data_IF_601532264128
#
_entry.id   IF_601532264128
#
_cell.length_a   1.000
_cell.length_b   1.000
_cell.length_c   1.000
_cell.angle_alpha   90.00
_cell.angle_beta   90.00
_cell.angle_gamma   90.00
#
_symmetry.space_group_name_H-M   'P 1'
#
loop_
_entity.id
_entity.type
_entity.pdbx_description
1 polymer ?
#
# COMPACT_ATOMS: atom_id res chain seq x y z
N UNK A 1 -30.22 -5.42 -36.04
CA UNK A 1 -30.65 -4.37 -34.88
C UNK A 1 -29.54 -5.39 -33.91
N UNK A 2 -29.78 -6.49 -33.17
CA UNK A 2 -29.32 -7.58 -32.45
C UNK A 2 -27.83 -7.44 -32.46
N UNK A 3 -27.10 -6.97 -33.86
CA UNK A 3 -25.53 -7.86 -34.19
C UNK A 3 -24.98 -6.19 -33.50
N UNK A 4 -25.54 -4.79 -33.63
CA UNK A 4 -25.29 -3.92 -33.28
C UNK A 4 -25.44 -3.55 -31.47
N UNK A 5 -26.50 -4.41 -30.78
CA UNK A 5 -25.97 -4.27 -29.42
C UNK A 5 -24.94 -5.56 -28.91
N UNK A 6 -24.63 -6.81 -29.50
CA UNK A 6 -23.99 -7.61 -29.53
C UNK A 6 -22.58 -6.84 -29.36
N UNK A 7 -22.13 -6.38 -30.49
CA UNK A 7 -20.63 -5.19 -30.84
C UNK A 7 -20.85 -4.25 -29.90
N UNK A 8 -21.96 -3.41 -29.36
CA UNK A 8 -21.66 -2.44 -28.31
C UNK A 8 -21.17 -3.08 -26.93
N UNK A 9 -21.86 -3.87 -26.87
CA UNK A 9 -21.69 -5.18 -25.28
C UNK A 9 -20.28 -5.39 -25.23
N UNK A 10 -19.77 -6.03 -26.34
CA UNK A 10 -18.26 -6.29 -26.48
C UNK A 10 -16.86 -5.24 -26.25
N UNK A 11 -17.85 -3.90 -26.42
CA UNK A 11 -16.38 -2.95 -26.37
C UNK A 11 -16.59 -2.01 -25.21
N UNK A 12 -18.41 -2.00 -24.23
CA UNK A 12 -18.09 -1.71 -22.97
C UNK A 12 -16.99 -2.83 -22.24
N UNK A 13 -17.45 -3.93 -22.26
CA UNK A 13 -17.23 -5.13 -21.85
C UNK A 13 -15.74 -5.02 -21.85
N UNK A 14 -14.82 -5.13 -23.21
CA UNK A 14 -13.40 -4.34 -23.16
C UNK A 14 -12.69 -3.21 -22.35
N UNK A 15 -13.77 -2.41 -22.54
CA UNK A 15 -13.44 -0.98 -21.80
C UNK A 15 -13.04 -1.37 -20.03
N UNK A 16 -14.21 -1.63 -19.65
CA UNK A 16 -14.69 -2.12 -17.98
C UNK A 16 -13.51 -2.93 -17.68
N UNK A 17 -12.93 -4.04 -18.35
CA UNK A 17 -12.01 -4.84 -18.07
C UNK A 17 -10.59 -3.69 -18.05
N UNK A 18 -10.64 -2.91 -19.23
CA UNK A 18 -9.57 -1.78 -19.04
C UNK A 18 -9.30 -1.61 -17.65
N UNK A 19 -10.61 -0.60 -17.45
CA UNK A 19 -10.77 0.13 -16.25
C UNK A 19 -10.44 -0.97 -14.81
N UNK A 20 -10.95 -1.87 -15.04
CA UNK A 20 -10.46 -3.10 -13.43
C UNK A 20 -9.37 -3.13 -13.45
N UNK A 21 -7.87 -3.47 -14.57
CA UNK A 21 -6.69 -3.16 -14.48
C UNK A 21 -6.01 -1.96 -14.02
N UNK A 22 -6.66 -1.32 -14.17
CA UNK A 22 -5.67 -0.27 -13.86
C UNK A 22 -5.88 0.54 -12.19
N UNK A 23 -7.43 -0.15 -11.52
CA UNK A 23 -7.81 0.35 -10.18
C UNK A 23 -6.61 -0.29 -9.78
N UNK A 24 -6.37 -1.48 -9.62
CA UNK A 24 -5.86 -2.66 -8.66
C UNK A 24 -4.40 -2.04 -8.13
N UNK A 25 -3.35 -1.48 -8.98
CA UNK A 25 -2.42 -0.63 -9.44
C UNK A 25 -1.79 0.15 -7.64
N UNK A 26 -3.24 1.18 -8.08
CA UNK A 26 -3.15 2.40 -6.90
C UNK A 26 -2.40 2.42 -5.88
N UNK A 27 -3.32 0.71 -4.73
CA UNK A 27 -3.58 0.61 -3.86
C UNK A 27 -2.51 -0.21 -3.21
N UNK A 28 -1.05 -0.76 -3.90
CA UNK A 28 0.24 -0.93 -3.90
C UNK A 28 1.16 -0.51 -3.70
N UNK A 29 0.87 1.20 -4.61
CA UNK A 29 2.12 2.21 -4.18
C UNK A 29 1.97 3.39 -3.12
N UNK A 30 0.82 3.04 -2.43
CA UNK A 30 1.42 3.69 -1.04
C UNK A 30 2.83 3.62 -0.74
N UNK A 31 3.22 3.77 -1.64
CA UNK A 31 4.91 3.76 -1.16
C UNK A 31 5.37 5.06 -0.13
N UNK A 32 5.70 4.12 1.26
CA UNK A 32 5.94 4.26 2.37
C UNK A 32 7.37 5.31 2.29
N UNK A 33 7.07 6.39 1.42
CA UNK A 33 8.32 7.72 1.17
C UNK A 33 7.89 8.80 2.16
N UNK A 34 8.58 8.41 3.36
CA UNK A 34 9.53 9.30 4.03
C UNK A 34 8.66 10.69 4.66
N UNK A 35 7.33 10.55 5.09
CA UNK A 35 7.14 11.88 5.22
C UNK A 35 5.49 11.56 6.48
N UNK A 36 5.72 10.97 7.03
CA UNK A 36 4.71 10.40 7.99
C UNK A 36 4.81 10.96 9.30
N UNK A 37 3.59 11.47 9.91
CA UNK A 37 3.64 12.30 11.19
C UNK A 37 4.50 11.30 12.04
N UNK A 38 5.05 12.04 12.98
CA UNK A 38 5.22 10.93 14.01
C UNK A 38 4.61 10.37 15.12
N UNK A 39 5.08 9.09 15.43
CA UNK A 39 4.05 8.27 16.45
C UNK A 39 3.71 9.38 17.75
N UNK A 40 2.32 9.16 17.95
CA UNK A 40 1.95 8.90 19.13
C UNK A 40 2.45 8.99 20.42
N UNK A 41 2.72 8.92 21.09
CA UNK A 41 3.58 8.74 22.38
C UNK A 41 3.35 6.86 22.94
N UNK A 42 2.11 6.80 22.71
CA UNK A 42 1.97 5.73 23.20
C UNK A 42 2.07 4.87 22.01
N UNK A 43 2.55 4.65 21.28
CA UNK A 43 3.13 4.06 19.78
C UNK A 43 4.42 4.00 19.75
N UNK A 44 5.61 4.07 20.78
CA UNK A 44 6.60 4.83 21.40
C UNK A 44 7.58 3.49 21.07
N UNK A 45 7.05 2.11 21.36
CA UNK A 45 7.45 0.74 21.50
C UNK A 45 6.83 0.15 20.26
N UNK A 46 6.27 0.86 19.40
CA UNK A 46 5.98 -0.27 18.00
C UNK A 46 6.91 -0.62 17.45
N UNK A 47 7.82 0.10 16.89
CA UNK A 47 8.94 -0.25 16.18
C UNK A 47 9.87 -0.68 17.31
N UNK A 48 10.56 -1.58 17.23
CA UNK A 48 11.66 -2.29 17.61
C UNK A 48 13.43 -1.23 17.56
N UNK A 49 13.03 -1.50 16.58
CA UNK A 49 14.61 -1.30 15.65
C UNK A 49 14.39 -0.07 14.24
N UNK A 50 13.66 0.65 14.96
CA UNK A 50 12.96 1.52 13.47
C UNK A 50 12.36 2.87 13.77
N UNK A 51 12.44 3.97 13.19
CA UNK A 51 11.50 5.13 12.95
C UNK A 51 9.99 4.82 13.01
N UNK A 52 9.73 5.35 14.09
CA UNK A 52 8.21 5.25 13.87
C UNK A 52 7.37 6.17 12.98
N UNK A 53 6.15 6.28 12.61
CA UNK A 53 5.81 6.92 11.96
C UNK A 53 3.93 6.70 11.10
N UNK A 54 3.27 7.14 11.70
CA UNK A 54 1.57 7.51 11.33
C UNK A 54 1.39 7.46 9.98
N UNK A 55 0.61 6.73 8.80
CA UNK A 55 -0.17 6.30 7.81
C UNK A 55 -1.45 6.96 8.04
N UNK A 56 -1.97 8.32 8.02
CA UNK A 56 -2.88 8.58 8.10
C UNK A 56 -4.55 8.18 6.96
N UNK A 57 -3.62 7.89 5.85
CA UNK A 57 -4.58 6.85 4.86
C UNK A 57 -5.11 5.71 5.56
N UNK A 58 -4.19 5.05 5.88
CA UNK A 58 -4.34 3.51 6.86
C UNK A 58 -5.16 3.45 8.04
N UNK A 59 -4.91 5.04 8.63
CA UNK A 59 -4.92 5.27 10.38
C UNK A 59 -4.07 3.86 11.38
N UNK A 60 -2.70 3.59 10.58
CA UNK A 60 -2.15 2.59 11.26
C UNK A 60 -0.91 2.77 11.79
N UNK A 61 0.03 2.81 12.34
CA UNK A 61 1.41 2.89 12.58
C UNK A 61 2.18 2.34 11.57
N UNK A 62 3.42 2.40 10.86
CA UNK A 62 4.16 1.82 10.34
C UNK A 62 6.18 2.34 10.72
N UNK A 63 6.70 1.19 10.19
CA UNK A 63 8.10 1.13 10.72
C UNK A 63 9.04 1.44 9.73
N UNK A 64 10.24 2.12 9.68
CA UNK A 64 11.27 2.35 8.95
C UNK A 64 12.37 1.88 9.75
N UNK A 65 12.60 0.41 9.55
CA UNK A 65 13.55 -0.54 10.33
C UNK A 65 15.11 0.15 9.58
N UNK A 66 15.36 0.10 10.62
CA UNK A 66 17.35 0.65 10.52
C UNK A 66 17.84 -0.49 9.88
N UNK A 67 18.99 -0.21 9.38
CA UNK A 67 19.91 -0.71 8.37
C UNK A 67 20.19 -2.42 9.00
N UNK A 68 20.07 -3.65 8.24
CA UNK A 68 19.93 -5.03 9.14
C UNK A 68 19.01 -5.64 9.76
N UNK A 69 17.95 -4.44 10.02
CA UNK A 69 16.42 -5.29 10.83
C UNK A 69 15.59 -5.66 9.61
N UNK A 70 14.20 -6.28 9.92
CA UNK A 70 12.67 -6.33 8.71
C UNK A 70 11.96 -7.00 10.05
N UNK A 71 10.60 -7.01 9.24
CA UNK A 71 9.34 -7.14 9.63
C UNK A 71 8.57 -6.04 10.03
N UNK A 72 7.21 -6.30 10.63
CA UNK A 72 6.43 -5.01 10.37
C UNK A 72 6.97 -4.29 11.59
N UNK A 73 7.23 -4.53 12.53
CA UNK A 73 7.95 -3.83 13.63
C UNK A 73 9.46 -3.73 14.01
N UNK A 74 10.28 -4.32 12.38
CA UNK A 74 11.65 -4.33 12.95
C UNK A 74 11.67 -5.26 13.76
N UNK A 75 11.41 -6.38 14.31
CA UNK A 75 11.84 -7.08 15.51
C UNK A 75 12.61 -8.37 14.73
N UNK A 76 13.02 -8.62 13.35
CA UNK A 76 13.72 -9.69 13.06
C UNK A 76 15.33 -8.84 12.59
N UNK A 77 16.28 -9.73 12.61
CA UNK A 77 17.57 -9.27 12.22
C UNK A 77 18.38 -9.64 11.12
N UNK A 78 18.58 -8.91 10.09
CA UNK A 78 18.97 -9.77 9.14
C UNK A 78 20.00 -9.99 8.89
N UNK A 79 20.05 -11.38 8.67
CA UNK A 79 21.77 -12.26 8.83
C UNK A 79 22.41 -12.62 7.23
N UNK A 80 22.16 -11.52 6.61
CA UNK A 80 23.37 -11.26 5.57
C UNK A 80 24.58 -11.09 5.85
#
# INVERSE_FOLDING_TARGET
MKNNYISTCIVYLMAALLLISVISIKECTADISDYGDPCSDDLKDYCIHGDCFFLKELNQPACRCYTGYYGSRCEHIDHN
#
